data_IF_590746867569
#
_entry.id   IF_590746867569
#
_cell.length_a   1.000
_cell.length_b   1.000
_cell.length_c   1.000
_cell.angle_alpha   90.00
_cell.angle_beta   90.00
_cell.angle_gamma   90.00
#
_symmetry.space_group_name_H-M   'P 1'
#
loop_
_entity.id
_entity.type
_entity.pdbx_description
1 polymer ?
#
# COMPACT_ATOMS: atom_id res chain seq x y z
N UNK A 1 9.62 4.37 6.38
CA UNK A 1 9.48 4.65 5.30
C UNK A 1 8.87 3.08 4.25
N UNK A 2 7.64 3.00 4.88
CA UNK A 2 7.28 1.58 4.40
C UNK A 2 7.33 1.85 3.02
N UNK A 3 7.87 1.65 1.95
CA UNK A 3 8.18 2.20 0.47
C UNK A 3 7.36 1.17 -0.32
N UNK A 4 6.80 0.96 -1.39
CA UNK A 4 6.58 0.08 -2.21
C UNK A 4 6.56 0.41 -3.67
N UNK A 5 7.29 -0.30 -4.86
CA UNK A 5 7.59 -0.10 -6.07
C UNK A 5 6.29 -0.95 -6.87
N UNK A 6 5.27 -0.07 -7.26
CA UNK A 6 4.40 -0.54 -8.36
C UNK A 6 5.16 -1.33 -9.00
N UNK A 7 4.00 -2.74 -9.29
CA UNK A 7 4.58 -3.24 -10.95
C UNK A 7 4.04 -2.24 -12.08
N UNK A 8 2.65 -2.00 -12.72
CA UNK A 8 2.83 -1.02 -13.08
C UNK A 8 3.57 0.61 -13.05
N UNK A 9 4.82 0.73 -12.62
CA UNK A 9 5.00 1.45 -12.45
C UNK A 9 4.70 2.33 -11.72
N UNK A 10 5.73 3.27 -11.16
CA UNK A 10 5.36 4.41 -9.55
C UNK A 10 5.92 3.61 -8.48
N UNK A 11 5.76 4.75 -7.40
CA UNK A 11 5.84 3.78 -6.11
C UNK A 11 4.85 4.45 -5.25
N UNK A 12 4.71 3.58 -3.99
CA UNK A 12 3.71 4.37 -3.08
C UNK A 12 4.13 4.10 -1.95
N UNK A 13 3.65 5.00 -0.71
CA UNK A 13 4.13 4.77 0.74
C UNK A 13 2.93 4.24 1.36
N UNK A 14 3.02 3.20 2.41
CA UNK A 14 2.12 2.37 2.97
C UNK A 14 1.85 3.64 4.36
N UNK A 15 0.50 3.81 4.11
CA UNK A 15 0.05 4.97 5.26
C UNK A 15 -0.36 4.45 6.69
N UNK A 16 -1.23 3.00 6.16
CA UNK A 16 -2.05 2.49 7.12
C UNK A 16 -2.48 1.12 7.22
N UNK A 17 -2.04 0.30 8.52
CA UNK A 17 -2.85 -1.23 8.04
C UNK A 17 -3.42 -1.70 9.22
N UNK A 18 -4.44 -1.79 9.24
CA UNK A 18 -5.44 -2.48 9.88
C UNK A 18 -6.16 -4.15 9.56
N UNK A 19 -5.73 -5.09 10.05
CA UNK A 19 -5.71 -6.70 9.30
C UNK A 19 -5.65 -6.78 8.11
N UNK A 20 -6.69 -6.64 7.12
CA UNK A 20 -6.88 -6.89 5.72
C UNK A 20 -7.21 -5.75 5.31
N UNK A 21 -7.68 -4.41 5.98
CA UNK A 21 -7.78 -3.13 5.68
C UNK A 21 -6.44 -2.12 5.41
N UNK A 22 -6.11 -1.56 4.37
CA UNK A 22 -4.56 -0.96 3.95
C UNK A 22 -4.98 0.23 3.37
N UNK A 23 -4.14 1.03 3.92
CA UNK A 23 -3.82 2.97 3.17
C UNK A 23 -2.78 2.93 2.94
N UNK A 24 -3.06 3.10 1.02
CA UNK A 24 -1.38 3.18 0.80
C UNK A 24 -1.54 4.62 -0.28
N UNK A 25 -0.90 5.54 -0.11
CA UNK A 25 -0.17 6.73 -0.65
C UNK A 25 0.51 5.92 -2.28
N UNK A 26 0.03 6.30 -3.41
CA UNK A 26 0.53 6.41 -4.43
C UNK A 26 0.87 7.35 -5.17
N UNK A 27 1.86 7.15 -6.08
CA UNK A 27 2.26 8.43 -7.17
C UNK A 27 1.47 8.12 -8.32
N UNK A 28 0.70 6.79 -8.44
CA UNK A 28 0.09 6.78 -9.41
C UNK A 28 -1.58 6.20 -8.96
N UNK A 29 -2.75 7.19 -9.87
CA UNK A 29 -4.14 6.89 -9.61
C UNK A 29 -4.53 4.76 -9.89
N UNK A 30 -4.78 4.25 -9.00
CA UNK A 30 -5.59 3.18 -9.75
C UNK A 30 -6.92 3.15 -9.49
N UNK A 31 -7.50 2.11 -10.21
CA UNK A 31 -9.15 2.12 -10.62
C UNK A 31 -9.82 1.06 -9.59
N UNK A 32 -10.64 1.73 -8.83
CA UNK A 32 -11.30 0.92 -7.71
C UNK A 32 -12.10 -0.66 -8.45
N UNK A 33 -11.79 -1.44 -7.72
CA UNK A 33 -12.42 -2.71 -8.25
C UNK A 33 -10.68 -3.51 -8.57
N UNK A 34 -10.00 -3.06 -9.22
CA UNK A 34 -8.46 -3.78 -9.75
C UNK A 34 -7.77 -3.75 -8.50
N UNK A 35 -7.12 -5.31 -9.01
CA UNK A 35 -6.03 -5.61 -7.94
C UNK A 35 -4.96 -4.67 -8.48
N UNK A 36 -3.98 -3.87 -7.44
CA UNK A 36 -3.02 -3.47 -7.59
C UNK A 36 -2.07 -4.02 -6.51
N UNK A 37 -0.80 -4.02 -7.79
CA UNK A 37 0.13 -5.09 -7.37
C UNK A 37 1.71 -4.56 -7.64
N UNK A 38 2.42 -4.67 -6.60
CA UNK A 38 3.53 -3.69 -5.82
C UNK A 38 4.45 -4.83 -5.22
N UNK A 39 5.83 -4.50 -4.70
CA UNK A 39 6.61 -4.80 -4.17
C UNK A 39 6.96 -4.19 -2.89
N UNK A 40 7.29 -4.17 -1.84
CA UNK A 40 7.73 -3.80 -0.91
C UNK A 40 9.48 -3.43 -1.45
N UNK A 41 9.71 -2.17 -1.29
CA UNK A 41 11.31 -1.96 -1.29
C UNK A 41 11.79 -1.95 -0.10
N UNK A 42 10.93 -2.21 1.27
CA UNK A 42 11.48 -1.36 2.54
C UNK A 42 11.36 -3.09 3.19
N UNK A 43 12.33 -3.51 3.92
CA UNK A 43 12.04 -5.07 4.66
C UNK A 43 12.13 -6.30 3.67
N UNK A 44 11.35 -6.93 3.75
CA UNK A 44 11.89 -8.20 3.16
C UNK A 44 11.15 -8.48 1.92
N UNK A 45 10.76 -7.47 1.24
CA UNK A 45 10.78 -7.33 -0.45
C UNK A 45 10.10 -8.49 -0.90
N UNK A 46 8.33 -8.55 0.00
CA UNK A 46 8.09 -9.19 -0.71
C UNK A 46 6.66 -8.76 -1.63
N UNK A 47 6.22 -9.17 -2.69
CA UNK A 47 5.03 -8.90 -3.05
C UNK A 47 4.12 -8.40 -2.24
N UNK A 48 2.71 -7.83 -2.66
CA UNK A 48 2.10 -6.82 -2.03
C UNK A 48 0.83 -6.64 -3.04
N UNK A 49 -0.33 -7.42 -3.01
CA UNK A 49 -1.40 -7.74 -3.25
C UNK A 49 -2.53 -6.29 -2.97
N UNK A 50 -2.81 -5.50 -3.60
CA UNK A 50 -3.87 -4.74 -2.52
C UNK A 50 -4.84 -4.47 -3.67
N UNK A 51 -6.32 -5.22 -3.33
CA UNK A 51 -7.32 -4.82 -3.72
C UNK A 51 -8.30 -3.54 -3.66
N UNK A 52 -8.01 -2.78 -4.50
CA UNK A 52 -8.45 -1.37 -4.45
C UNK A 52 -10.12 -1.20 -4.35
N UNK A 53 -10.09 -0.59 -3.31
CA UNK A 53 -11.67 -0.30 -2.65
C UNK A 53 -11.88 1.40 -3.15
N UNK A 54 -11.16 2.10 -2.95
CA UNK A 54 -11.31 3.46 -3.26
C UNK A 54 -9.97 4.08 -3.53
N UNK A 55 -10.19 4.79 -4.99
CA UNK A 55 -9.24 5.81 -4.29
C UNK A 55 -9.21 7.35 -4.98
N UNK A 56 -8.50 8.06 -4.17
CA UNK A 56 -8.82 9.38 -3.87
C UNK A 56 -7.73 10.43 -4.06
N UNK A 57 -7.76 11.29 -4.75
CA UNK A 57 -6.48 12.77 -5.21
C UNK A 57 -6.23 12.99 -4.01
N UNK A 58 -5.14 13.13 -3.24
CA UNK A 58 -4.21 13.82 -2.12
C UNK A 58 -4.85 15.62 -2.37
N UNK A 59 -5.39 16.07 -1.32
CA UNK A 59 -5.63 17.43 -1.91
C UNK A 59 -4.65 18.52 -2.05
N UNK A 60 -4.12 19.35 -2.90
CA UNK A 60 -2.89 20.13 -3.47
C UNK A 60 -1.79 19.27 -3.72
N UNK A 61 -2.07 17.92 -3.91
CA UNK A 61 -0.87 17.05 -4.46
C UNK A 61 -1.01 16.17 -5.92
N UNK A 62 -0.05 15.61 -6.39
CA UNK A 62 0.12 15.08 -7.68
C UNK A 62 0.02 13.52 -6.57
N UNK A 63 -0.16 13.06 -5.70
CA UNK A 63 -0.31 11.66 -5.01
C UNK A 63 -2.20 11.17 -4.59
N UNK A 64 -1.86 9.87 -4.81
CA UNK A 64 -3.69 9.07 -4.66
C UNK A 64 -3.42 8.43 -3.16
N UNK A 65 -4.80 8.53 -2.58
CA UNK A 65 -4.60 7.94 -1.47
C UNK A 65 -5.79 6.72 -2.03
N UNK A 66 -4.97 5.79 -1.24
CA UNK A 66 -5.56 4.30 -2.49
C UNK A 66 -5.93 3.73 -1.27
N UNK A 67 -7.13 3.15 -1.05
CA UNK A 67 -8.16 2.85 0.33
C UNK A 67 -8.42 1.77 -0.66
N UNK A 68 -7.87 0.50 0.19
CA UNK A 68 -8.03 -1.48 -0.85
C UNK A 68 -7.85 -2.40 1.00
N UNK A 69 -7.96 -3.72 0.26
CA UNK A 69 -7.94 -4.59 1.42
C UNK A 69 -6.80 -5.46 0.98
N UNK A 70 -6.11 -5.76 1.90
CA UNK A 70 -4.98 -7.26 1.38
C UNK A 70 -5.38 -8.36 0.91
N UNK A 71 -5.51 -8.76 -0.38
CA UNK A 71 -6.06 -10.01 -1.12
C UNK A 71 -4.62 -11.18 -0.92
N UNK A 72 -3.64 -11.02 -0.95
CA UNK A 72 -2.97 -11.94 -0.56
C UNK A 72 -1.62 -11.69 0.30
N UNK A 73 -2.31 -11.30 1.26
CA UNK A 73 -1.33 -11.16 2.50
C UNK A 73 -1.51 -12.59 3.82
N UNK A 74 -0.67 -13.16 3.96
CA UNK A 74 -0.53 -14.01 4.30
C UNK A 74 -0.22 -12.96 6.34
N UNK A 75 -0.26 -14.21 7.27
CA UNK A 75 -0.70 -13.32 8.75
C UNK A 75 1.28 -12.77 8.62
N UNK A 76 2.41 -13.32 8.31
CA UNK A 76 3.38 -12.65 8.67
C UNK A 76 3.87 -11.28 7.75
N UNK A 77 3.24 -11.01 7.23
CA UNK A 77 3.39 -10.56 5.51
C UNK A 77 2.57 -9.12 6.68
N UNK A 78 1.32 -9.34 7.13
CA UNK A 78 0.32 -8.33 7.96
C UNK A 78 1.13 -7.95 9.10
N UNK A 79 1.93 -8.71 10.08
CA UNK A 79 2.90 -8.04 11.10
C UNK A 79 3.60 -7.57 10.75
N UNK A 80 4.32 -7.48 9.49
CA UNK A 80 5.44 -6.98 8.58
C UNK A 80 4.92 -5.66 8.51
N UNK A 81 3.78 -5.85 7.89
CA UNK A 81 3.40 -4.25 7.15
C UNK A 81 3.10 -3.57 8.64
N UNK A 82 2.12 -3.98 9.34
CA UNK A 82 1.89 -3.23 10.86
C UNK A 82 3.27 -3.07 11.59
N UNK A 83 4.24 -3.72 11.76
CA UNK A 83 5.54 -3.30 12.10
C UNK A 83 6.18 -1.86 11.32
N UNK A 84 6.13 -2.12 9.86
CA UNK A 84 6.67 -1.07 8.86
C UNK A 84 6.05 -0.18 9.54
N UNK A 85 4.49 0.03 9.43
CA UNK A 85 4.27 1.48 9.47
C UNK A 85 4.05 1.36 10.99
N UNK A 86 4.05 1.14 11.85
CA UNK A 86 4.19 1.56 13.35
C UNK A 86 5.91 1.85 13.66
N UNK A 87 6.64 1.06 13.04
CA UNK A 87 7.77 2.13 12.87
C UNK A 87 7.65 3.22 12.42
N UNK A 88 7.28 3.66 11.71
CA UNK A 88 7.05 5.24 10.87
C UNK A 88 6.55 6.17 12.14
N UNK A 89 5.75 5.81 13.17
CA UNK A 89 5.30 6.78 13.79
C UNK A 89 6.52 7.65 14.65
N UNK A 90 6.38 8.90 14.49
CA UNK A 90 7.39 9.99 14.73
C UNK A 90 7.65 9.90 16.36
#
# INVERSE_FOLDING_TARGET
MAQVAWTRGGEGDLLEVNDDLVRVRSSKAAAPGTPFEGTLTVGSRKPLKVKVARCRKEEGGTWFVIEGRLIDANRELRTELAALVGSQAP
#
